data_IF_027815836719
#
_entry.id   IF_027815836719
#
_cell.length_a   1.000
_cell.length_b   1.000
_cell.length_c   1.000
_cell.angle_alpha   90.00
_cell.angle_beta   90.00
_cell.angle_gamma   90.00
#
_symmetry.space_group_name_H-M   'P 1'
#
loop_
_entity.id
_entity.type
_entity.pdbx_description
1 polymer ?
#
# COMPACT_ATOMS: atom_id res chain seq x y z
N UNK A 1 23.17 5.77 4.10
CA UNK A 1 21.58 5.24 4.06
C UNK A 1 21.86 3.69 4.36
N UNK A 2 23.08 2.50 3.20
CA UNK A 2 23.25 1.66 3.39
C UNK A 2 22.93 0.55 4.53
N UNK A 3 23.78 1.39 5.75
CA UNK A 3 23.28 0.84 6.99
C UNK A 3 21.84 0.84 7.98
N UNK A 4 21.18 1.64 7.96
CA UNK A 4 19.78 1.57 7.84
C UNK A 4 19.32 0.81 7.00
N UNK A 5 19.27 0.59 5.87
CA UNK A 5 19.01 -0.09 4.57
C UNK A 5 19.39 -1.79 4.93
N UNK A 6 20.64 -2.43 5.69
CA UNK A 6 20.65 -3.65 6.17
C UNK A 6 20.24 -3.99 7.51
N UNK A 7 19.05 -2.99 7.76
CA UNK A 7 18.62 -3.28 9.02
C UNK A 7 17.13 -3.75 8.49
N UNK A 8 16.83 -3.40 7.72
CA UNK A 8 15.80 -3.88 6.94
C UNK A 8 14.75 -4.58 7.09
N UNK A 9 13.43 -5.28 6.90
CA UNK A 9 13.11 -6.99 6.62
C UNK A 9 13.68 -7.64 5.16
N UNK A 10 14.24 -8.85 5.72
CA UNK A 10 14.59 -8.99 4.26
C UNK A 10 12.99 -9.43 3.54
N UNK A 11 13.10 -9.26 2.34
CA UNK A 11 12.41 -9.37 1.76
C UNK A 11 12.54 -11.24 0.92
N UNK A 12 12.15 -11.91 0.65
CA UNK A 12 12.15 -13.80 0.42
C UNK A 12 11.23 -13.75 -1.12
N UNK A 13 10.69 -13.01 -1.30
CA UNK A 13 9.88 -13.26 -2.57
C UNK A 13 9.10 -14.23 -2.67
N UNK A 14 8.57 -15.04 -1.77
CA UNK A 14 8.20 -16.28 -1.35
C UNK A 14 6.54 -16.32 -1.74
N UNK A 15 5.93 -14.88 -1.71
CA UNK A 15 4.60 -14.92 -1.55
C UNK A 15 4.00 -15.63 -2.66
N UNK A 16 3.07 -16.60 -2.57
CA UNK A 16 1.86 -16.91 -3.27
C UNK A 16 0.66 -15.96 -4.27
N UNK A 17 0.88 -14.60 -3.98
CA UNK A 17 0.60 -13.66 -4.49
C UNK A 17 1.36 -12.67 -5.34
N UNK A 18 2.53 -13.01 -5.72
CA UNK A 18 3.36 -12.23 -6.14
C UNK A 18 3.06 -11.76 -7.93
N UNK A 19 2.06 -12.18 -8.02
CA UNK A 19 1.88 -11.70 -9.60
C UNK A 19 0.38 -11.09 -9.40
N UNK A 20 0.11 -10.45 -8.06
CA UNK A 20 -1.01 -9.58 -8.04
C UNK A 20 -0.05 -8.26 -7.42
N UNK A 21 1.02 -8.36 -7.45
CA UNK A 21 1.96 -7.15 -6.75
C UNK A 21 2.02 -5.92 -8.04
N UNK A 22 1.84 -6.38 -8.85
CA UNK A 22 1.50 -5.48 -10.36
C UNK A 22 0.64 -4.44 -10.15
N UNK A 23 -0.71 -5.22 -10.06
CA UNK A 23 -1.61 -4.38 -10.06
C UNK A 23 -2.42 -3.94 -8.90
N UNK A 24 -1.77 -4.14 -7.46
CA UNK A 24 -1.37 -3.45 -6.38
C UNK A 24 -0.87 -2.48 -6.34
N UNK A 25 0.38 -2.20 -6.81
CA UNK A 25 1.15 -1.11 -6.91
C UNK A 25 0.97 -0.19 -8.03
N UNK A 26 0.00 -0.58 -8.89
CA UNK A 26 -0.72 0.19 -9.74
C UNK A 26 -2.14 0.88 -8.53
N UNK A 27 -2.71 0.01 -8.84
CA UNK A 27 -3.52 0.63 -7.21
C UNK A 27 -2.91 1.91 -6.19
N UNK A 28 -1.73 1.36 -5.56
CA UNK A 28 -1.38 2.19 -4.98
C UNK A 28 -1.07 3.67 -5.85
N UNK A 29 -0.26 3.58 -6.83
CA UNK A 29 0.03 4.54 -7.42
C UNK A 29 -1.55 5.75 -7.82
N UNK A 30 -2.30 5.00 -8.35
CA UNK A 30 -3.86 5.69 -8.63
C UNK A 30 -4.05 6.36 -7.29
N UNK A 31 -4.29 5.37 -6.43
CA UNK A 31 -5.02 6.37 -4.96
C UNK A 31 -4.15 7.37 -4.77
N UNK A 32 -2.70 6.98 -4.58
CA UNK A 32 -1.59 8.25 -4.25
C UNK A 32 -1.53 9.31 -4.94
N UNK A 33 -1.90 9.26 -6.91
CA UNK A 33 -1.89 10.48 -7.25
C UNK A 33 -3.19 11.33 -7.15
N UNK A 34 -4.31 10.68 -6.68
CA UNK A 34 -5.67 10.98 -6.74
C UNK A 34 -5.88 11.76 -5.51
N UNK A 35 -4.71 11.61 -4.11
CA UNK A 35 -4.58 12.04 -3.17
C UNK A 35 -3.31 12.90 -2.87
N UNK A 36 -2.56 13.22 -4.07
CA UNK A 36 -1.53 13.86 -4.33
C UNK A 36 -0.13 13.33 -3.59
N UNK A 37 -0.03 12.63 -3.23
CA UNK A 37 0.82 12.04 -1.98
C UNK A 37 2.12 11.91 -2.42
N UNK A 38 3.50 12.66 -1.62
CA UNK A 38 4.58 12.44 -2.43
C UNK A 38 4.96 10.86 -3.03
N UNK A 39 6.13 11.10 -4.26
CA UNK A 39 6.71 10.00 -4.38
C UNK A 39 7.41 8.98 -2.86
N UNK A 40 7.62 9.19 -1.99
CA UNK A 40 8.38 8.53 -0.90
C UNK A 40 7.15 7.98 -0.08
N UNK A 41 6.21 8.53 0.31
CA UNK A 41 4.94 7.56 0.66
C UNK A 41 4.52 6.50 -0.04
N UNK A 42 4.39 6.83 -1.32
CA UNK A 42 3.95 5.61 -2.26
C UNK A 42 4.91 4.67 -2.70
N UNK A 43 6.46 4.63 -2.45
CA UNK A 43 7.28 3.83 -2.27
C UNK A 43 6.94 2.94 -1.19
N UNK A 44 7.25 3.61 0.29
CA UNK A 44 6.66 2.93 1.35
C UNK A 44 5.28 2.51 1.33
N UNK A 45 4.54 2.52 0.75
CA UNK A 45 3.77 2.00 0.73
C UNK A 45 3.68 0.41 0.19
N UNK A 46 4.36 0.93 -0.94
CA UNK A 46 4.06 -0.35 -1.83
C UNK A 46 5.01 -1.15 -1.47
N UNK A 47 6.56 -0.79 -0.62
CA UNK A 47 7.54 -2.06 0.27
C UNK A 47 6.89 -2.63 1.60
N UNK A 48 5.86 -1.51 2.39
CA UNK A 48 4.73 -1.86 3.41
C UNK A 48 4.06 -3.40 2.37
N UNK A 49 3.76 -3.15 1.32
CA UNK A 49 2.76 -4.10 1.08
C UNK A 49 3.16 -5.57 0.71
N UNK A 50 4.52 -5.33 0.04
CA UNK A 50 5.92 -6.48 -0.33
C UNK A 50 5.74 -7.17 0.83
N UNK A 51 6.19 -6.55 2.00
CA UNK A 51 6.48 -6.97 3.54
C UNK A 51 5.10 -7.63 3.87
N UNK A 52 4.29 -7.39 3.51
CA UNK A 52 2.84 -8.18 3.80
C UNK A 52 2.83 -9.27 3.14
N UNK A 53 2.76 -8.94 1.98
CA UNK A 53 2.27 -10.61 1.00
C UNK A 53 3.65 -11.46 1.16
N UNK A 54 5.00 -11.13 1.53
CA UNK A 54 5.95 -12.08 1.68
C UNK A 54 5.51 -13.24 3.27
N UNK A 55 4.64 -12.67 3.72
CA UNK A 55 4.37 -13.12 5.28
C UNK A 55 3.00 -13.90 5.59
N UNK A 56 2.32 -13.42 4.62
CA UNK A 56 0.56 -13.24 5.02
C UNK A 56 0.00 -14.27 3.31
N UNK A 57 -0.47 -15.22 3.38
CA UNK A 57 -1.22 -15.94 2.22
C UNK A 57 -3.05 -15.45 2.59
N UNK A 58 -3.20 -14.10 1.95
CA UNK A 58 -4.27 -13.73 2.21
C UNK A 58 -5.05 -13.51 0.76
N UNK A 59 -6.62 -13.68 1.03
CA UNK A 59 -7.48 -13.54 -0.08
C UNK A 59 -7.46 -11.72 -0.78
N UNK A 60 -7.47 -11.97 -2.17
CA UNK A 60 -7.65 -10.41 -2.60
C UNK A 60 -8.25 -9.93 -2.31
N UNK A 61 -9.34 -9.55 -1.67
CA UNK A 61 -10.40 -8.46 -1.00
C UNK A 61 -9.73 -8.43 -0.10
N UNK A 62 -9.08 -8.94 1.14
CA UNK A 62 -8.40 -8.33 1.76
C UNK A 62 -7.15 -7.89 1.69
N UNK A 63 -6.65 -8.25 0.49
CA UNK A 63 -5.24 -7.37 0.12
C UNK A 63 -5.63 -6.19 -0.81
N UNK A 64 -6.74 -5.03 -0.80
CA UNK A 64 -6.78 -4.09 -1.15
C UNK A 64 -7.25 -3.44 -0.22
N UNK A 65 -7.83 -4.06 1.43
CA UNK A 65 -7.63 -3.11 2.21
C UNK A 65 -6.29 -3.12 3.00
N UNK A 66 -5.80 -3.79 2.97
CA UNK A 66 -4.01 -3.83 3.22
C UNK A 66 -3.42 -3.20 2.31
N UNK A 67 -3.66 -2.96 1.02
CA UNK A 67 -2.83 -2.18 0.25
C UNK A 67 -3.18 -0.29 0.39
N UNK A 68 -4.67 0.30 1.28
CA UNK A 68 -5.01 1.04 1.37
C UNK A 68 -4.59 1.36 2.95
N UNK A 69 -4.22 0.20 3.49
CA UNK A 69 -3.70 0.41 4.91
C UNK A 69 -2.16 1.15 4.65
N UNK A 70 -1.27 0.10 4.11
CA UNK A 70 0.05 0.36 3.55
C UNK A 70 -0.07 2.51 3.63
N UNK A 71 -1.09 2.55 2.74
CA UNK A 71 -0.90 3.84 1.80
C UNK A 71 -1.31 4.76 3.14
N UNK A 72 -2.19 4.66 3.63
CA UNK A 72 -2.56 5.72 5.00
C UNK A 72 -1.12 5.55 5.56
N UNK A 73 -0.71 4.10 6.35
CA UNK A 73 0.70 4.30 7.27
C UNK A 73 1.75 5.03 6.42
N UNK A 74 1.70 5.28 4.94
CA UNK A 74 2.89 5.43 4.57
C UNK A 74 2.56 7.33 4.53
N UNK A 75 1.63 7.62 4.42
CA UNK A 75 1.25 8.79 4.39
C UNK A 75 1.64 9.78 5.71
N UNK A 76 1.05 8.98 6.95
CA UNK A 76 1.34 9.55 8.40
C UNK A 76 2.66 9.51 8.14
N UNK A 77 3.70 8.62 7.65
CA UNK A 77 5.15 8.73 8.10
C UNK A 77 5.74 10.04 7.15
N UNK A 78 5.18 10.24 5.96
CA UNK A 78 6.38 11.12 4.60
C UNK A 78 5.41 12.17 4.84
N UNK A 79 4.06 12.52 4.67
CA UNK A 79 3.32 13.78 4.90
C UNK A 79 3.48 14.48 5.82
N UNK A 80 2.54 15.78 5.49
CA UNK A 80 3.05 17.00 6.55
C UNK A 80 0.94 16.42 7.05
N UNK A 81 0.89 16.34 8.45
CA UNK A 81 -0.54 16.49 9.02
C UNK A 81 -1.64 16.53 8.31
N UNK A 82 -1.60 18.18 7.76
CA UNK A 82 -2.78 18.28 6.77
C UNK A 82 -2.95 18.01 5.42
N UNK A 83 -1.73 16.93 5.26
CA UNK A 83 -2.09 16.51 3.98
C UNK A 83 -2.44 15.10 3.45
N UNK A 84 -2.24 14.38 4.66
CA UNK A 84 -2.98 12.70 5.48
C UNK A 84 -3.83 12.28 5.01
N UNK A 85 -4.38 11.67 4.50
CA UNK A 85 -5.92 11.36 3.78
C UNK A 85 -6.58 10.77 5.10
N UNK A 86 -7.53 11.09 5.71
CA UNK A 86 -8.74 10.97 6.74
C UNK A 86 -9.22 9.87 6.32
N UNK A 87 -8.96 8.66 7.32
CA UNK A 87 -10.03 7.52 7.09
C UNK A 87 -11.06 7.42 6.04
N UNK A 88 -12.43 8.18 6.66
CA UNK A 88 -13.45 8.50 5.70
C UNK A 88 -13.50 8.43 4.21
N UNK A 89 -12.10 9.28 3.63
CA UNK A 89 -11.95 9.87 2.62
C UNK A 89 -11.59 8.72 1.73
N UNK A 90 -10.89 7.36 2.49
CA UNK A 90 -10.25 6.45 1.63
C UNK A 90 -11.44 5.23 2.09
N UNK A 91 -12.38 5.08 3.17
CA UNK A 91 -13.82 4.60 2.94
C UNK A 91 -14.34 5.09 2.09
N UNK A 92 -14.83 6.28 1.33
CA UNK A 92 -15.11 6.45 0.16
C UNK A 92 -14.31 5.58 -0.96
N UNK A 93 -13.72 5.25 -1.44
CA UNK A 93 -12.87 4.62 -2.07
C UNK A 93 -12.70 3.11 -1.93
N UNK A 94 -13.10 2.55 -0.50
CA UNK A 94 -13.10 2.08 -0.20
C UNK A 94 -14.67 0.72 -1.18
N UNK A 95 -15.91 2.17 -1.40
CA UNK A 95 -16.84 1.71 -1.94
C UNK A 95 -16.53 1.02 -3.35
N UNK A 96 -14.72 1.61 -4.71
CA UNK A 96 -14.27 1.18 -5.41
C UNK A 96 -14.01 -0.19 -5.21
N UNK A 97 -13.65 -0.23 -4.24
CA UNK A 97 -13.13 -2.06 -3.81
C UNK A 97 -14.15 -2.75 -4.26
N UNK A 98 -15.01 -2.43 -3.51
CA UNK A 98 -16.21 -3.40 -3.93
C UNK A 98 -17.13 -3.37 -5.08
N UNK A 99 -16.68 -2.45 -6.14
CA UNK A 99 -17.08 -2.59 -7.67
C UNK A 99 -16.48 -2.71 -8.74
N UNK A 100 -15.82 -4.13 -8.25
CA UNK A 100 -14.94 -5.01 -9.10
C UNK A 100 -15.71 -6.97 -8.77
N UNK A 101 -16.83 -6.58 -8.67
CA UNK A 101 -17.87 -7.49 -8.67
C UNK A 101 -18.81 -7.52 -8.57
N UNK A 102 -19.20 -7.34 -10.03
CA UNK A 102 -20.29 -7.38 -11.36
C UNK A 102 -19.93 -7.50 -12.60
#
# INVERSE_FOLDING_TARGET
>A
LRYKELKLPSYKGQSPQLSLRRYFADLIAIVSNRFTLCPSARHLAVYLLDLFMDRYDISIQQLHLVALSCLLLASKFEEKEDSVPKLEQLNSLGCMTNMNLA
#
